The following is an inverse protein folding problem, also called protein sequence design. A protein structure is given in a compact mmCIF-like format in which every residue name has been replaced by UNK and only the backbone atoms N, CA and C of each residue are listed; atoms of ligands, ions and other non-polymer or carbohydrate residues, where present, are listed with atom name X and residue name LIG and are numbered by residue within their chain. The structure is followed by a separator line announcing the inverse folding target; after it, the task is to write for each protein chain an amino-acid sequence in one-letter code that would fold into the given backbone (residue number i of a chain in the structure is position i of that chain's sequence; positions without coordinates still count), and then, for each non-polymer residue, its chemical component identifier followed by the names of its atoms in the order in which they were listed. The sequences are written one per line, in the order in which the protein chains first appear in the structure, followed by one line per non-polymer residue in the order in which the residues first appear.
data_IF_120200960581
#
_entry.id   IF_120200960581
#
_cell.length_a   1.000
_cell.length_b   1.000
_cell.length_c   1.000
_cell.angle_alpha   90.00
_cell.angle_beta   90.00
_cell.angle_gamma   90.00
#
_symmetry.space_group_name_H-M   'P 1'
#
loop_
_entity.id
_entity.type
_entity.pdbx_description
1 polymer ?
#
# COMPACT_ATOMS: atom_id res chain seq x y z
N UNK A 1 -15.90 -8.06 -11.84
CA UNK A 1 -15.21 -7.28 -11.66
C UNK A 1 -13.99 -7.18 -10.53
N UNK A 2 -12.67 -6.79 -11.39
CA UNK A 2 -11.44 -6.77 -10.81
C UNK A 2 -11.64 -6.03 -9.25
N UNK A 3 -10.85 -6.13 -8.33
CA UNK A 3 -10.18 -5.38 -7.17
C UNK A 3 -9.46 -4.70 -7.50
N UNK A 4 -9.35 -3.43 -6.80
CA UNK A 4 -8.30 -2.23 -6.87
C UNK A 4 -7.51 -2.29 -5.34
N UNK A 5 -5.98 -2.66 -5.26
CA UNK A 5 -5.42 -2.59 -4.05
C UNK A 5 -4.28 -1.76 -4.06
N UNK A 6 -4.18 -0.83 -3.31
CA UNK A 6 -3.22 -0.41 -2.86
C UNK A 6 -1.98 -0.77 -1.87
N UNK A 7 -1.15 -0.91 -2.74
CA UNK A 7 0.37 -1.15 -1.41
C UNK A 7 1.48 0.05 -1.12
N UNK A 8 1.70 0.29 -0.02
CA UNK A 8 2.71 0.80 0.64
C UNK A 8 3.87 0.05 1.49
N UNK A 9 4.44 -0.14 0.53
CA UNK A 9 5.54 -1.14 0.74
C UNK A 9 7.50 -0.52 -0.05
N UNK A 10 8.04 -1.25 0.54
CA UNK A 10 9.82 -0.84 0.18
C UNK A 10 10.13 -1.50 -1.02
N UNK A 11 10.81 -0.79 -2.08
CA UNK A 11 11.14 -1.12 -3.00
C UNK A 11 12.26 -1.21 -3.56
N UNK A 12 13.40 -1.76 -4.49
CA UNK A 12 14.54 -1.72 -5.06
C UNK A 12 14.72 -0.04 -5.91
N UNK A 13 13.41 0.06 -6.60
CA UNK A 13 13.72 0.87 -7.34
C UNK A 13 12.39 1.69 -7.92
N UNK A 14 12.07 2.51 -8.20
CA UNK A 14 11.16 3.26 -8.51
C UNK A 14 10.74 5.23 -7.64
N UNK A 15 10.09 5.69 -8.12
CA UNK A 15 10.18 7.23 -7.35
C UNK A 15 8.94 7.16 -6.58
N UNK A 16 9.49 7.52 -5.29
CA UNK A 16 8.58 7.90 -4.15
C UNK A 16 7.62 8.73 -4.43
N UNK A 17 6.88 9.06 -3.54
CA UNK A 17 5.04 9.76 -3.91
C UNK A 17 4.67 9.56 -5.44
N UNK A 18 4.41 7.91 -5.92
CA UNK A 18 4.31 8.19 -7.35
C UNK A 18 3.57 6.75 -7.37
N UNK A 19 1.87 6.79 -8.15
CA UNK A 19 1.37 5.84 -7.90
C UNK A 19 1.80 4.65 -9.16
N UNK A 20 2.33 3.97 -8.91
CA UNK A 20 2.23 2.92 -10.27
C UNK A 20 1.38 1.87 -9.95
N UNK A 21 0.73 1.83 -11.28
CA UNK A 21 -0.56 0.82 -11.89
C UNK A 21 -0.18 -0.42 -12.38
N UNK A 22 0.23 -1.46 -11.76
CA UNK A 22 0.36 -2.78 -12.12
C UNK A 22 -0.51 -3.95 -12.34
N UNK A 23 -0.38 -4.48 -13.71
CA UNK A 23 -1.13 -5.54 -13.74
C UNK A 23 -0.98 -6.85 -14.20
N UNK A 24 0.75 -6.83 -14.17
CA UNK A 24 1.42 -7.71 -14.74
C UNK A 24 2.66 -8.02 -13.71
N UNK A 25 3.07 -9.26 -13.83
CA UNK A 25 4.27 -9.45 -12.67
C UNK A 25 5.31 -9.16 -13.61
N UNK A 26 5.92 -9.36 -15.16
CA UNK A 26 6.99 -8.42 -15.19
C UNK A 26 7.14 -6.90 -15.49
N UNK A 27 5.17 -6.07 -15.39
CA UNK A 27 5.43 -4.87 -15.31
C UNK A 27 5.53 -4.32 -13.98
N UNK A 28 5.68 -5.24 -12.72
CA UNK A 28 5.58 -4.56 -11.36
C UNK A 28 7.58 -4.91 -11.00
N UNK A 29 8.22 -5.87 -11.64
CA UNK A 29 9.17 -6.59 -11.79
C UNK A 29 10.42 -5.71 -12.37
N UNK A 30 9.67 -5.04 -13.50
CA UNK A 30 10.58 -3.81 -14.74
C UNK A 30 10.59 -2.62 -14.09
N UNK A 31 9.48 -2.49 -12.95
CA UNK A 31 8.95 -0.81 -12.29
C UNK A 31 9.57 -0.46 -11.22
N UNK A 32 9.61 -2.02 -10.30
CA UNK A 32 10.12 -1.43 -8.71
C UNK A 32 11.32 -2.54 -8.52
N UNK A 33 11.97 -3.19 -9.71
CA UNK A 33 12.49 -4.18 -8.93
C UNK A 33 12.59 -5.39 -8.13
N UNK A 34 13.58 -5.83 -7.39
CA UNK A 34 13.18 -6.97 -6.52
C UNK A 34 12.84 -6.64 -5.01
N UNK A 35 12.19 -6.57 -4.23
CA UNK A 35 11.53 -6.64 -3.17
C UNK A 35 12.92 -6.77 -1.96
N UNK A 36 13.39 -5.85 -1.32
CA UNK A 36 14.48 -6.13 0.03
C UNK A 36 13.89 -6.84 0.73
N UNK A 37 15.10 -7.45 1.36
CA UNK A 37 14.86 -8.95 2.28
C UNK A 37 14.00 -9.06 3.61
N UNK A 38 13.64 -7.84 4.08
CA UNK A 38 12.31 -7.89 4.76
C UNK A 38 11.31 -7.24 4.63
N UNK A 39 11.19 -6.35 3.74
CA UNK A 39 9.95 -5.54 2.92
C UNK A 39 8.53 -6.70 2.29
N UNK A 40 7.81 -7.05 2.67
CA UNK A 40 6.42 -7.73 2.54
C UNK A 40 5.95 -6.88 1.25
N UNK A 41 5.97 -5.45 1.43
CA UNK A 41 5.19 -4.85 -0.44
C UNK A 41 4.94 -5.40 -1.27
N UNK A 42 6.23 -5.76 -1.88
CA UNK A 42 6.06 -6.41 -3.52
C UNK A 42 5.75 -7.90 -3.40
N UNK A 43 5.90 -9.05 -2.33
CA UNK A 43 5.42 -10.04 -2.39
C UNK A 43 3.85 -10.15 -2.01
N UNK A 44 3.66 -9.13 -1.48
CA UNK A 44 1.89 -8.71 -1.35
C UNK A 44 1.64 -8.35 -2.80
N UNK A 45 2.10 -7.43 -4.03
CA UNK A 45 1.62 -7.57 -4.74
C UNK A 45 1.94 -8.53 -5.93
N UNK A 46 3.12 -8.94 -5.72
CA UNK A 46 2.83 -10.26 -6.67
C UNK A 46 2.23 -11.36 -6.11
N UNK A 47 1.52 -11.70 -4.83
CA UNK A 47 0.10 -12.07 -4.60
C UNK A 47 -1.02 -11.66 -5.25
N UNK A 48 -1.32 -10.07 -4.72
CA UNK A 48 -2.67 -9.71 -5.93
C UNK A 48 -2.93 -9.90 -7.45
N UNK A 49 -1.78 -9.77 -7.84
CA UNK A 49 -1.84 -9.31 -9.22
C UNK A 49 -1.99 -10.92 -9.66
N UNK A 50 -1.50 -12.34 -8.98
CA UNK A 50 -1.24 -13.76 -9.37
C UNK A 50 -2.94 -14.16 -9.04
N UNK A 51 -3.83 -13.33 -8.05
CA UNK A 51 -5.24 -13.23 -7.60
C UNK A 51 -6.06 -12.38 -9.00
N UNK A 52 -5.52 -11.75 -9.73
CA UNK A 52 -6.23 -11.12 -11.04
C UNK A 52 -6.76 -10.00 -9.81
N UNK A 53 -6.21 -9.01 -9.37
CA UNK A 53 -6.27 -7.82 -8.63
C UNK A 53 -5.33 -6.77 -9.43
N UNK A 54 -5.68 -5.56 -9.60
CA UNK A 54 -5.51 -4.15 -10.02
C UNK A 54 -4.36 -3.56 -8.84
N UNK A 55 -3.16 -3.70 -9.50
CA UNK A 55 -2.03 -2.89 -7.90
C UNK A 55 -1.51 -1.02 -8.25
N UNK A 56 -1.80 -0.73 -7.44
CA UNK A 56 -1.93 0.82 -7.21
C UNK A 56 -0.36 0.42 -5.94
N UNK A 57 0.70 0.50 -6.89
CA UNK A 57 2.11 0.62 -5.63
C UNK A 57 2.24 1.83 -5.54
N UNK A 58 2.55 1.79 -3.88
CA UNK A 58 3.70 3.72 -3.93
C UNK A 58 4.66 3.18 -2.95
N UNK A 59 5.85 3.19 -3.60
CA UNK A 59 6.93 3.02 -3.09
C UNK A 59 7.43 3.72 -1.42
N UNK A 60 7.51 3.36 -0.72
CA UNK A 60 8.17 3.82 0.87
C UNK A 60 10.09 3.81 0.83
N UNK A 61 10.70 4.45 1.70
CA UNK A 61 12.00 4.50 1.69
C UNK A 61 11.88 3.37 2.52
N UNK A 62 11.21 3.24 3.67
CA UNK A 62 11.50 1.76 4.72
C UNK A 62 9.83 1.68 5.37
N UNK A 63 9.62 0.50 5.01
CA UNK A 63 8.42 -0.01 4.79
C UNK A 63 8.27 -0.12 6.69
N UNK A 64 6.89 0.03 7.16
CA UNK A 64 6.78 0.17 8.80
C UNK A 64 7.18 1.76 8.90
N UNK A 65 8.09 2.52 8.46
CA UNK A 65 8.40 2.79 9.26
C UNK A 65 8.59 4.83 8.11
N UNK A 66 8.48 4.46 7.46
CA UNK A 66 8.61 6.19 6.50
C UNK A 66 7.19 7.06 6.33
N UNK A 67 7.13 7.55 7.95
CA UNK A 67 5.83 8.11 7.78
C UNK A 67 5.48 9.15 6.62
N UNK A 68 6.51 9.91 6.43
CA UNK A 68 6.40 10.76 5.24
C UNK A 68 6.03 10.71 4.16
N UNK A 69 6.45 9.32 3.41
CA UNK A 69 6.20 8.59 2.26
C UNK A 69 4.50 7.98 2.11
N UNK A 70 4.52 7.59 3.08
CA UNK A 70 2.96 6.79 4.15
C UNK A 70 2.20 8.23 3.89
N UNK A 71 2.35 9.34 4.53
CA UNK A 71 1.13 10.26 4.24
C UNK A 71 1.36 11.26 2.72
N UNK A 72 1.90 10.77 2.19
CA UNK A 72 2.26 11.57 1.03
C UNK A 72 1.65 10.82 -0.48
N UNK A 73 1.46 9.19 0.15
CA UNK A 73 0.85 8.06 -0.53
C UNK A 73 -1.13 8.43 0.00
N UNK A 74 -0.88 8.38 0.90
CA UNK A 74 -2.81 8.86 1.67
C UNK A 74 -2.96 10.15 1.02
N UNK A 75 -2.63 11.11 0.89
CA UNK A 75 -2.90 12.53 0.25
C UNK A 75 -3.44 11.82 -1.37
N UNK A 76 -2.44 11.22 -1.99
CA UNK A 76 -2.65 10.73 -3.10
C UNK A 76 -3.86 9.97 -3.20
N UNK A 77 -3.95 9.14 -2.34
CA UNK A 77 -5.37 7.99 -2.55
C UNK A 77 -6.63 9.07 -2.38
N UNK A 78 -6.25 9.53 -1.24
CA UNK A 78 -7.84 10.73 -0.94
C UNK A 78 -8.23 11.38 -2.22
N UNK A 79 -7.62 11.51 -3.32
CA UNK A 79 -7.67 12.24 -4.33
C UNK A 79 -8.88 11.65 -5.11
N UNK A 80 -9.81 11.74 -5.34
CA UNK A 80 -11.12 10.59 -6.11
C UNK A 80 -10.99 11.13 -7.38
N UNK A 81 -9.99 12.15 -8.12
CA UNK A 81 -10.06 12.48 -9.12
C UNK A 81 -8.73 11.67 -9.92
N UNK A 82 -7.79 10.81 -9.09
CA UNK A 82 -6.73 10.06 -9.09
C UNK A 82 -6.93 9.08 -9.03
N UNK A 83 -7.62 8.77 -8.01
CA UNK A 83 -7.86 7.11 -7.12
C UNK A 83 -10.00 7.06 -7.36
N UNK A 84 -10.41 6.49 -8.44
CA UNK A 84 -11.64 6.54 -8.29
C UNK A 84 -12.42 5.33 -7.42
N UNK A 85 -11.44 4.08 -7.32
CA UNK A 85 -11.88 2.95 -6.72
C UNK A 85 -10.82 2.34 -5.89
N UNK A 86 -11.04 1.87 -4.94
CA UNK A 86 -10.32 1.47 -4.01
C UNK A 86 -10.77 -0.17 -3.23
N UNK A 87 -10.40 -1.29 -3.14
CA UNK A 87 -11.06 -1.94 -2.55
C UNK A 87 -10.57 -2.17 -1.56
N UNK A 88 -9.13 -2.37 -1.30
CA UNK A 88 -7.64 -2.71 -0.22
C UNK A 88 -6.82 -1.61 -0.12
N UNK A 89 -6.50 -1.23 1.18
CA UNK A 89 -5.10 -0.57 1.45
C UNK A 89 -3.87 -1.72 2.34
N UNK A 90 -2.82 -1.70 1.85
CA UNK A 90 -1.84 -2.97 2.17
C UNK A 90 -0.51 -2.03 2.85
N UNK A 91 -0.58 -2.10 4.18
CA UNK A 91 0.50 -1.34 4.69
C UNK A 91 1.36 -2.35 5.62
N UNK A 92 1.94 -3.33 5.11
CA UNK A 92 3.37 -4.11 5.68
C UNK A 92 3.94 -3.41 6.72
N UNK A 93 3.46 -4.29 8.25
CA UNK A 93 4.99 -3.26 9.34
C UNK A 93 4.44 -2.50 9.36
N UNK A 94 3.20 -1.66 9.52
CA UNK A 94 2.89 -0.17 9.91
C UNK A 94 2.32 -0.10 11.45
N UNK A 95 2.96 -0.01 12.39
CA UNK A 95 2.16 0.33 13.67
C UNK A 95 1.65 1.75 13.88
N UNK A 96 2.45 2.56 13.28
CA UNK A 96 2.44 4.01 13.49
C UNK A 96 0.84 4.66 13.67
N UNK A 97 0.82 5.19 14.53
CA UNK A 97 -0.90 5.79 15.01
C UNK A 97 -1.41 7.00 14.09
N UNK A 98 -0.82 7.47 13.63
CA UNK A 98 -0.89 8.61 12.74
C UNK A 98 -1.31 8.00 11.37
N UNK A 99 -0.55 7.58 10.92
CA UNK A 99 -0.62 6.70 9.27
C UNK A 99 -2.13 6.03 9.54
N UNK A 100 -2.08 5.27 10.22
CA UNK A 100 -3.82 4.08 10.37
C UNK A 100 -4.54 5.02 10.42
N UNK A 101 -4.54 5.83 10.72
CA UNK A 101 -5.76 6.60 11.48
C UNK A 101 -5.91 7.75 10.68
N UNK A 102 -5.38 8.47 9.67
CA UNK A 102 -5.69 8.79 8.48
C UNK A 102 -5.72 7.98 7.40
N UNK A 103 -5.39 6.54 7.22
CA UNK A 103 -6.68 5.45 6.29
C UNK A 103 -8.14 5.34 6.52
N UNK A 104 -8.16 5.75 7.83
CA UNK A 104 -9.87 5.77 8.13
C UNK A 104 -10.98 6.32 7.26
N UNK A 105 -10.65 7.78 7.36
CA UNK A 105 -11.38 8.63 6.41
C UNK A 105 -11.38 7.77 4.77
N UNK A 106 -10.45 7.58 4.36
CA UNK A 106 -10.11 6.46 2.71
C UNK A 106 -11.42 5.53 2.74
N UNK A 107 -10.96 4.94 4.17
CA UNK A 107 -11.86 3.64 3.94
C UNK A 107 -13.50 3.74 4.30
N UNK A 108 -13.75 4.71 4.98
CA UNK A 108 -15.15 5.29 4.52
C UNK A 108 -15.58 5.49 3.44
N UNK A 109 -14.76 6.43 2.81
CA UNK A 109 -15.01 7.20 1.29
C UNK A 109 -14.79 5.93 0.20
N UNK A 110 -13.90 5.35 0.39
CA UNK A 110 -14.04 3.78 -0.89
C UNK A 110 -14.46 2.25 -0.09
N UNK A 111 -15.18 2.21 0.72
CA UNK A 111 -15.76 1.23 1.34
C UNK A 111 -14.67 -0.04 1.25
N UNK A 112 -13.43 0.28 1.53
CA UNK A 112 -12.43 -0.29 1.25
C UNK A 112 -11.86 -1.12 2.89
N UNK A 113 -11.09 -1.52 2.89
CA UNK A 113 -10.70 -2.54 3.90
C UNK A 113 -9.04 -2.09 3.81
N UNK A 114 -8.38 -2.18 5.15
CA UNK A 114 -7.04 -2.43 5.71
C UNK A 114 -6.76 -3.26 5.84
N UNK A 115 -5.20 -3.91 5.00
CA UNK A 115 -4.77 -4.90 5.70
C UNK A 115 -3.00 -4.95 6.13
N UNK A 116 -2.79 -4.91 7.47
CA UNK A 116 -1.74 -4.71 8.06
C UNK A 116 -1.02 -6.45 8.49
N UNK A 117 0.41 -6.16 8.40
CA UNK A 117 0.95 -7.31 9.25
C UNK A 117 1.32 -7.16 10.70
N UNK A 118 0.88 -6.00 11.14
CA UNK A 118 1.74 -5.94 11.97
C UNK A 118 0.78 -6.57 13.93
N UNK A 119 1.81 -7.39 14.51
CA UNK A 119 1.42 -8.17 15.19
C UNK A 119 0.62 -7.11 16.52
N UNK A 120 1.32 -6.59 16.96
CA UNK A 120 0.68 -5.45 18.28
C UNK A 120 -0.33 -4.83 17.66
N UNK A 121 -0.92 -4.39 16.69
CA UNK A 121 -2.07 -3.64 16.02
C UNK A 121 -3.14 -3.73 17.07
N UNK A 122 -3.84 -5.06 17.85
CA UNK A 122 -4.86 -5.02 18.65
C UNK A 122 -4.57 -4.54 20.01
N UNK A 123 -3.16 -4.55 20.43
CA UNK A 123 -2.82 -3.91 21.75
C UNK A 123 -2.84 -2.41 21.54
N UNK A 124 -2.35 -1.74 20.33
CA UNK A 124 -2.28 -0.34 20.22
C UNK A 124 -3.99 0.34 19.80
N UNK A 125 -4.98 -0.96 19.25
CA UNK A 125 -6.30 -0.19 19.19
C UNK A 125 -7.33 -0.21 20.22
N UNK A 126 -6.60 -1.01 21.21
CA UNK A 126 -7.26 -0.97 22.63
C UNK A 126 -6.79 -0.16 23.56
N UNK A 127 -5.54 -0.12 23.84
CA UNK A 127 -5.04 1.29 24.42
C UNK A 127 -5.13 2.76 24.14
#
# INVERSE_FOLDING_TARGET
MQKVIALLGESEIGRFHYPYFCRSLTQLATTLGNPPLDSRGLDLAVQAIMYERNVIYFRVEEEGFSIKDYMQSIDIIKDKNKVKRLDAICIPGVGDKEIIFQLGPICKSHNSIIITSEKDLFDYLLS
#
